data_IF_519820048593
#
_entry.id   IF_519820048593
#
_cell.length_a   1.000
_cell.length_b   1.000
_cell.length_c   1.000
_cell.angle_alpha   90.00
_cell.angle_beta   90.00
_cell.angle_gamma   90.00
#
_symmetry.space_group_name_H-M   'P 1'
#
loop_
_entity.id
_entity.type
_entity.pdbx_description
1 polymer ?
#
# COMPACT_ATOMS: atom_id res chain seq x y z
N UNK A 1 -35.35 -3.03 9.99
CA UNK A 1 -34.34 -2.17 10.75
C UNK A 1 -33.53 -2.00 9.79
N UNK A 2 -33.13 -0.82 9.47
CA UNK A 2 -31.55 -0.51 8.42
C UNK A 2 -30.84 -0.59 9.47
N UNK A 3 -29.30 -1.33 8.51
CA UNK A 3 -28.33 -1.35 9.45
C UNK A 3 -27.54 0.39 9.66
N UNK A 4 -27.08 0.58 11.11
CA UNK A 4 -26.79 1.50 11.28
C UNK A 4 -25.25 1.24 10.62
N UNK A 5 -24.92 2.44 9.35
CA UNK A 5 -24.00 2.36 9.40
C UNK A 5 -22.77 3.00 10.58
N UNK A 6 -21.68 2.23 11.31
CA UNK A 6 -20.93 3.09 12.09
C UNK A 6 -20.15 4.27 11.19
N UNK A 7 -20.67 5.18 11.67
CA UNK A 7 -19.59 6.56 11.30
C UNK A 7 -18.38 5.89 10.79
N UNK A 8 -17.99 6.60 9.79
CA UNK A 8 -16.34 6.00 9.18
C UNK A 8 -15.48 6.73 10.15
N UNK A 9 -14.82 6.28 10.55
CA UNK A 9 -13.28 6.50 11.51
C UNK A 9 -12.88 7.75 10.85
N UNK A 10 -12.65 9.00 11.31
CA UNK A 10 -11.98 10.15 11.55
C UNK A 10 -10.99 9.94 10.49
N UNK A 11 -10.88 10.62 8.72
CA UNK A 11 -9.40 10.26 8.41
C UNK A 11 -8.65 10.66 9.24
N UNK A 12 -7.79 9.84 9.67
CA UNK A 12 -6.91 9.76 9.94
C UNK A 12 -5.60 10.80 9.50
N UNK A 13 -5.12 11.65 10.07
CA UNK A 13 -3.75 12.39 9.21
C UNK A 13 -3.28 11.45 8.56
N UNK A 14 -2.68 11.78 6.82
CA UNK A 14 -1.73 10.67 6.60
C UNK A 14 -0.21 11.24 6.89
N UNK A 15 -0.01 11.56 7.41
CA UNK A 15 1.57 12.16 8.34
C UNK A 15 2.14 11.00 8.11
N UNK A 16 1.94 9.78 8.60
CA UNK A 16 2.66 8.35 8.53
C UNK A 16 3.25 8.12 6.74
N UNK A 17 2.65 8.14 5.81
CA UNK A 17 2.98 8.38 4.29
C UNK A 17 4.41 9.21 4.37
N UNK A 18 4.08 10.86 5.00
CA UNK A 18 4.94 11.75 4.74
C UNK A 18 6.00 11.36 5.59
N UNK A 19 6.54 10.54 6.51
CA UNK A 19 7.50 10.15 7.19
C UNK A 19 8.17 9.71 6.85
N UNK A 20 8.11 8.26 6.08
CA UNK A 20 8.84 7.62 5.14
C UNK A 20 9.53 8.20 4.04
N UNK A 21 8.85 9.69 3.49
CA UNK A 21 9.53 10.24 2.46
C UNK A 21 10.90 11.25 2.96
N UNK A 22 10.87 11.28 4.62
CA UNK A 22 11.69 11.74 5.05
C UNK A 22 12.24 13.33 4.75
N UNK A 23 13.06 13.79 6.06
CA UNK A 23 13.35 15.38 6.24
C UNK A 23 13.67 15.74 4.99
N UNK A 24 14.11 15.48 3.89
CA UNK A 24 14.18 16.16 2.48
C UNK A 24 13.47 16.65 1.90
N UNK A 25 11.94 15.95 2.20
CA UNK A 25 11.08 16.55 1.68
C UNK A 25 10.13 16.90 2.60
N UNK A 26 10.29 17.16 3.17
CA UNK A 26 9.85 18.01 5.20
C UNK A 26 9.82 19.38 4.74
N UNK A 27 10.86 19.64 4.25
CA UNK A 27 11.48 20.91 3.67
C UNK A 27 10.58 21.47 2.30
N UNK A 28 9.67 20.66 1.36
CA UNK A 28 9.20 20.83 0.67
C UNK A 28 8.07 21.44 0.53
N UNK A 29 8.01 22.63 0.97
CA UNK A 29 6.61 23.23 0.68
C UNK A 29 5.45 22.88 -0.10
N UNK A 30 5.51 22.35 -1.33
CA UNK A 30 4.72 21.94 -2.09
C UNK A 30 4.53 23.48 -3.18
N UNK A 31 5.80 24.31 -2.96
CA UNK A 31 5.28 25.92 -3.50
C UNK A 31 4.26 26.08 -2.74
N UNK A 32 4.10 27.03 -1.90
CA UNK A 32 2.49 26.92 -1.87
C UNK A 32 2.65 29.15 -2.49
N UNK A 33 2.82 29.03 -3.61
CA UNK A 33 2.72 29.54 -4.75
C UNK A 33 1.48 29.14 -5.25
N UNK A 34 0.61 30.53 -5.99
CA UNK A 34 -0.41 30.18 -6.95
C UNK A 34 -0.54 29.72 -7.84
N UNK A 35 1.10 28.83 -8.24
CA UNK A 35 1.28 28.55 -9.84
C UNK A 35 1.70 27.36 -9.12
N UNK A 36 1.55 26.62 -8.43
CA UNK A 36 1.97 25.43 -8.23
C UNK A 36 1.24 24.38 -8.95
N UNK A 37 1.94 23.51 -10.07
CA UNK A 37 1.28 22.69 -10.81
C UNK A 37 -0.50 22.23 -10.86
N UNK A 38 -1.19 22.27 -11.06
CA UNK A 38 -2.59 21.55 -11.01
C UNK A 38 -2.72 20.26 -10.65
N UNK A 39 -1.49 19.73 -11.19
CA UNK A 39 -1.35 17.99 -11.49
C UNK A 39 -0.92 17.92 -9.91
N UNK A 40 -0.05 18.59 -9.15
CA UNK A 40 0.60 18.64 -7.89
C UNK A 40 -0.71 18.78 -6.96
N UNK A 41 -1.46 19.49 -6.62
CA UNK A 41 -2.67 19.06 -6.28
C UNK A 41 -3.78 18.12 -6.70
N UNK A 42 -3.72 17.92 -7.96
CA UNK A 42 -4.60 17.30 -8.20
C UNK A 42 -4.18 15.73 -7.00
N UNK A 43 -2.93 15.40 -7.45
CA UNK A 43 -2.48 13.98 -7.15
C UNK A 43 -2.42 14.40 -5.28
N UNK A 44 -2.14 15.36 -4.19
CA UNK A 44 -2.26 15.65 -3.11
C UNK A 44 -3.50 15.40 -2.85
N UNK A 45 -4.64 15.26 -3.27
CA UNK A 45 -5.93 14.71 -3.03
C UNK A 45 -6.19 13.03 -3.73
N UNK A 46 -6.18 12.83 -5.25
CA UNK A 46 -6.03 11.81 -5.84
C UNK A 46 -5.22 10.57 -5.02
N UNK A 47 -3.91 10.71 -4.46
CA UNK A 47 -3.19 9.47 -3.62
C UNK A 47 -4.14 9.31 -2.23
N UNK A 48 -4.52 10.39 -1.24
CA UNK A 48 -4.89 9.83 0.07
C UNK A 48 -6.90 9.04 -0.25
N UNK A 49 -7.34 9.71 -1.05
CA UNK A 49 -8.79 9.42 -2.32
C UNK A 49 -8.76 7.74 -2.18
N UNK A 50 -7.66 7.43 -3.26
CA UNK A 50 -7.69 6.13 -3.90
C UNK A 50 -7.09 5.28 -2.76
N UNK A 51 -6.43 5.51 -1.68
CA UNK A 51 -6.08 4.45 -0.28
C UNK A 51 -7.16 4.27 0.57
N UNK A 52 -7.37 5.36 0.60
CA UNK A 52 -8.94 5.23 1.15
C UNK A 52 -10.08 4.42 1.17
N UNK A 53 -10.53 4.64 -0.46
CA UNK A 53 -11.08 3.77 -1.29
C UNK A 53 -11.08 2.18 -1.36
N UNK A 54 -9.54 1.82 -1.31
CA UNK A 54 -8.91 0.58 -1.52
C UNK A 54 -8.99 -0.27 0.49
N UNK A 55 -9.26 0.70 1.25
CA UNK A 55 -8.84 0.51 2.44
C UNK A 55 -10.26 0.07 3.09
N UNK A 56 -11.31 0.89 2.44
CA UNK A 56 -12.75 0.48 2.93
C UNK A 56 -13.53 -0.74 1.92
N UNK A 57 -12.91 -1.14 1.25
CA UNK A 57 -12.74 -2.44 0.16
C UNK A 57 -12.67 -3.70 1.34
N UNK A 58 -11.05 -3.35 1.53
CA UNK A 58 -10.52 -4.51 2.68
C UNK A 58 -11.54 -4.82 3.81
N UNK A 59 -11.92 -3.62 4.55
CA UNK A 59 -12.41 -3.85 5.41
C UNK A 59 -13.80 -4.68 5.43
N UNK A 60 -14.39 -4.22 4.33
CA UNK A 60 -15.60 -5.04 4.16
C UNK A 60 -15.08 -6.45 3.85
N UNK A 61 -14.20 -6.50 2.93
CA UNK A 61 -13.79 -8.01 2.41
C UNK A 61 -13.10 -9.19 3.90
N UNK A 62 -12.10 -7.89 4.79
CA UNK A 62 -12.27 -8.55 6.06
C UNK A 62 -13.54 -8.85 7.05
N UNK A 63 -14.59 -8.30 6.95
CA UNK A 63 -15.60 -8.39 7.89
C UNK A 63 -16.35 -9.58 6.83
N UNK A 64 -15.99 -10.19 5.79
CA UNK A 64 -16.49 -10.91 5.12
C UNK A 64 -16.20 -12.26 5.20
N UNK A 65 -14.99 -12.70 6.30
CA UNK A 65 -13.87 -13.58 6.27
C UNK A 65 -12.69 -13.72 5.56
N UNK A 66 -12.69 -11.94 4.54
CA UNK A 66 -11.04 -12.43 3.83
C UNK A 66 -9.73 -12.08 5.28
N UNK A 67 -8.50 -13.05 5.01
CA UNK A 67 -7.56 -12.73 6.14
C UNK A 67 -5.62 -12.50 4.95
N UNK A 68 -6.20 -12.24 3.98
CA UNK A 68 -5.00 -11.93 3.25
C UNK A 68 -5.19 -10.82 1.99
N UNK A 69 -4.14 -9.86 2.69
CA UNK A 69 -4.10 -8.67 1.57
C UNK A 69 -2.65 -8.70 1.23
N UNK A 70 -2.31 -7.93 -0.27
CA UNK A 70 -1.55 -8.46 -1.14
C UNK A 70 -1.16 -6.55 -1.40
N UNK A 71 0.02 -6.00 -1.40
CA UNK A 71 0.19 -4.83 -1.78
C UNK A 71 0.85 -5.07 -2.98
N UNK A 72 1.01 -4.96 -4.10
CA UNK A 72 1.79 -5.02 -5.33
C UNK A 72 2.30 -3.41 -5.88
N UNK A 73 3.63 -3.48 -5.90
CA UNK A 73 4.08 -2.11 -5.81
C UNK A 73 4.01 -1.46 -4.67
N UNK A 74 4.06 -1.80 -3.79
CA UNK A 74 3.79 -1.13 -2.16
C UNK A 74 4.44 0.28 -2.19
N UNK A 75 5.66 0.65 -2.52
CA UNK A 75 6.45 2.08 -2.42
C UNK A 75 6.25 1.91 -0.71
N UNK A 76 6.13 3.38 -0.90
CA UNK A 76 5.22 4.12 0.57
C UNK A 76 4.50 3.49 1.32
N UNK A 77 3.62 2.83 0.65
CA UNK A 77 2.11 2.22 1.77
C UNK A 77 2.71 2.23 3.10
N UNK A 78 1.66 2.62 3.63
CA UNK A 78 2.22 2.76 5.19
C UNK A 78 0.62 1.94 6.09
N UNK A 79 0.19 0.76 4.73
CA UNK A 79 -1.08 0.62 5.69
C UNK A 79 -0.93 0.32 6.82
N UNK A 80 0.08 -0.84 6.91
CA UNK A 80 0.80 -2.18 7.95
C UNK A 80 0.79 -1.57 9.26
N UNK A 81 1.10 -0.26 8.64
CA UNK A 81 2.13 0.52 9.90
C UNK A 81 0.81 1.53 10.85
N UNK A 82 -0.34 1.33 10.28
CA UNK A 82 -1.28 2.19 10.50
C UNK A 82 -2.95 1.55 10.74
N UNK A 83 -2.48 0.29 10.51
CA UNK A 83 -3.74 -0.75 10.22
C UNK A 83 -4.77 -0.37 11.20
N UNK A 84 -5.84 -0.73 11.56
CA UNK A 84 -7.09 -0.85 12.84
C UNK A 84 -6.73 -1.96 13.65
N UNK A 85 -7.07 -1.61 14.68
CA UNK A 85 -6.54 -2.37 16.13
C UNK A 85 -7.39 -4.23 16.01
N UNK A 86 -8.24 -4.27 14.74
CA UNK A 86 -9.33 -5.08 14.34
C UNK A 86 -8.65 -5.69 13.38
N UNK A 87 -7.53 -5.82 12.80
CA UNK A 87 -6.85 -6.71 11.60
C UNK A 87 -5.50 -7.23 11.96
N UNK A 88 -5.52 -8.19 13.27
CA UNK A 88 -4.52 -8.49 13.65
C UNK A 88 -4.22 -9.63 13.36
N UNK A 89 -5.23 -9.93 12.76
CA UNK A 89 -5.24 -11.89 11.44
C UNK A 89 -5.37 -11.57 10.51
N UNK A 90 -4.60 -10.41 9.83
CA UNK A 90 -4.76 -10.24 8.42
C UNK A 90 -3.44 -10.91 8.22
N UNK A 91 -2.86 -11.35 7.34
CA UNK A 91 -1.65 -11.24 6.68
C UNK A 91 -1.52 -10.23 5.52
N UNK A 92 -0.25 -9.02 5.46
CA UNK A 92 -0.07 -8.48 4.93
C UNK A 92 1.08 -8.74 4.04
N UNK A 93 1.19 -8.80 2.77
CA UNK A 93 1.94 -9.04 1.82
C UNK A 93 2.66 -7.49 0.91
N UNK A 94 3.63 -6.83 1.18
CA UNK A 94 4.23 -6.49 0.12
C UNK A 94 4.71 -6.97 -0.43
N UNK A 95 4.79 -6.45 -2.05
CA UNK A 95 5.70 -7.13 -3.03
C UNK A 95 6.18 -5.86 -3.98
N UNK A 96 7.72 -5.53 -4.33
CA UNK A 96 7.74 -4.70 -4.39
C UNK A 96 9.16 -4.39 -4.89
N UNK A 97 9.75 -4.03 -6.21
CA UNK A 97 10.96 -3.68 -6.46
C UNK A 97 11.90 -4.07 -5.42
N UNK A 98 13.17 -4.85 -5.81
CA UNK A 98 13.96 -4.95 -4.26
C UNK A 98 15.00 -3.46 -4.00
N UNK A 99 15.24 -2.40 -4.84
CA UNK A 99 15.69 -0.97 -4.81
C UNK A 99 15.09 -0.53 -3.74
N UNK A 100 13.41 -0.20 -3.55
CA UNK A 100 12.72 0.94 -3.33
C UNK A 100 12.28 -0.37 -2.17
N UNK A 101 11.80 -1.39 -1.76
CA UNK A 101 11.90 -2.44 -1.19
C UNK A 101 13.27 -1.89 0.51
N UNK A 102 14.17 -1.99 -0.15
CA UNK A 102 14.92 -1.56 0.87
C UNK A 102 15.56 -0.56 0.91
N UNK A 103 14.96 0.48 0.11
CA UNK A 103 14.81 2.06 0.55
C UNK A 103 14.06 1.85 1.98
N UNK A 104 12.41 1.60 1.52
CA UNK A 104 11.45 1.62 2.50
C UNK A 104 12.33 1.07 3.54
N UNK A 105 12.54 -0.35 3.84
CA UNK A 105 12.87 -0.83 4.92
C UNK A 105 13.82 0.08 6.05
N UNK A 106 15.13 0.77 5.22
CA UNK A 106 16.37 1.25 6.17
C UNK A 106 15.48 2.36 6.62
N UNK A 107 14.15 3.14 5.95
CA UNK A 107 13.37 4.50 6.43
C UNK A 107 12.87 3.88 7.64
N UNK A 108 11.79 2.59 7.38
CA UNK A 108 11.35 2.38 9.10
C UNK A 108 12.54 2.15 9.96
N UNK A 109 13.59 1.12 9.89
CA UNK A 109 14.65 1.02 10.67
C UNK A 109 15.12 2.91 11.43
N UNK A 110 15.36 3.75 10.25
CA UNK A 110 15.25 5.01 11.21
C UNK A 110 14.78 5.96 11.50
N UNK A 111 13.28 5.28 11.46
CA UNK A 111 12.49 5.85 12.16
C UNK A 111 11.72 5.10 13.11
N UNK A 112 12.82 3.91 13.67
CA UNK A 112 12.45 3.10 15.07
C UNK A 112 11.07 3.00 14.56
N UNK A 113 10.21 2.72 13.95
CA UNK A 113 9.04 1.75 13.89
C UNK A 113 9.36 0.49 13.93
N UNK A 114 8.20 -0.30 14.87
CA UNK A 114 8.22 -1.69 14.80
C UNK A 114 7.62 -2.47 13.68
N UNK A 115 7.61 -2.96 12.59
CA UNK A 115 7.48 -4.06 12.00
C UNK A 115 6.46 -4.59 12.58
N UNK A 116 5.29 -4.93 11.74
CA UNK A 116 3.98 -5.74 12.37
C UNK A 116 4.12 -6.89 12.10
N UNK A 117 3.91 -7.74 12.98
CA UNK A 117 4.28 -9.34 13.11
C UNK A 117 3.23 -10.04 12.25
N UNK A 118 2.49 -9.52 11.39
CA UNK A 118 1.37 -9.77 10.29
C UNK A 118 2.06 -9.30 9.30
N UNK A 119 2.84 -8.52 8.60
CA UNK A 119 3.84 -8.01 7.61
C UNK A 119 4.91 -8.97 7.20
N UNK A 120 5.43 -8.96 5.71
CA UNK A 120 5.75 -9.62 4.96
C UNK A 120 6.21 -8.83 3.61
N UNK A 121 7.53 -9.26 3.36
CA UNK A 121 8.07 -7.87 2.29
C UNK A 121 8.42 -9.00 1.07
N UNK A 122 8.25 -9.19 0.07
CA UNK A 122 8.72 -9.95 -1.32
C UNK A 122 9.62 -8.88 -2.22
N UNK A 123 10.58 -9.45 -2.29
CA UNK A 123 10.96 -8.74 -3.70
C UNK A 123 11.02 -9.12 -4.82
N UNK A 124 10.16 -8.19 -5.84
CA UNK A 124 10.16 -8.98 -7.53
C UNK A 124 10.33 -7.33 -8.20
N UNK A 125 11.30 -7.79 -9.16
CA UNK A 125 11.06 -6.61 -9.93
C UNK A 125 10.15 -7.60 -11.37
N UNK A 126 8.81 -7.11 -11.79
CA UNK A 126 7.98 -7.05 -12.66
C UNK A 126 8.31 -7.44 -13.84
N UNK A 127 9.56 -6.46 -14.36
CA UNK A 127 10.07 -6.38 -15.61
C UNK A 127 10.28 -8.07 -16.36
N UNK A 128 11.16 -8.52 -15.25
CA UNK A 128 11.77 -9.91 -15.09
C UNK A 128 11.11 -10.72 -14.48
N UNK A 129 10.46 -10.78 -13.65
CA UNK A 129 9.45 -12.13 -12.83
C UNK A 129 8.00 -11.48 -12.91
N UNK A 130 7.37 -12.99 -13.04
CA UNK A 130 6.07 -12.65 -13.14
C UNK A 130 5.35 -12.69 -11.85
N UNK A 131 4.18 -12.03 -12.04
CA UNK A 131 3.51 -11.56 -10.88
C UNK A 131 2.93 -13.25 -9.87
N UNK A 132 3.00 -14.28 -10.42
CA UNK A 132 2.50 -15.64 -10.48
C UNK A 132 3.85 -16.06 -9.63
N UNK A 133 4.83 -15.82 -9.83
CA UNK A 133 6.34 -16.60 -9.85
C UNK A 133 6.45 -15.54 -7.97
N UNK A 134 6.58 -14.21 -8.26
CA UNK A 134 6.28 -13.21 -7.08
C UNK A 134 5.12 -13.79 -5.83
N UNK A 135 4.35 -14.37 -6.01
CA UNK A 135 3.11 -15.10 -4.98
C UNK A 135 3.86 -15.81 -4.70
N UNK A 136 4.22 -16.91 -5.44
CA UNK A 136 4.98 -18.18 -4.79
C UNK A 136 6.13 -18.18 -3.82
N UNK A 137 6.94 -17.11 -4.28
CA UNK A 137 8.29 -16.87 -3.83
C UNK A 137 7.79 -15.61 -2.34
N UNK A 138 6.17 -15.62 -2.31
CA UNK A 138 5.71 -15.10 -1.04
C UNK A 138 5.04 -16.00 0.38
N UNK A 139 4.63 -15.20 1.16
CA UNK A 139 3.78 -16.04 1.99
C UNK A 139 2.60 -15.86 1.91
N UNK A 140 2.32 -15.91 0.42
CA UNK A 140 1.06 -15.98 0.46
C UNK A 140 -0.03 -17.39 -0.04
N UNK A 141 -1.07 -17.90 0.60
CA UNK A 141 -1.43 -19.01 0.62
C UNK A 141 -2.68 -19.32 -0.41
N UNK A 142 -2.49 -19.53 -1.39
CA UNK A 142 -3.34 -20.17 -2.71
C UNK A 142 -4.65 -21.03 -2.77
N UNK A 143 -4.66 -21.12 -1.07
CA UNK A 143 -6.01 -21.65 -0.88
C UNK A 143 -6.74 -21.30 -0.09
N UNK A 144 -6.49 -19.78 0.05
CA UNK A 144 -7.39 -19.04 0.75
C UNK A 144 -7.39 -17.38 -0.13
N UNK A 145 -8.94 -16.87 0.40
CA UNK A 145 -9.26 -15.71 -0.72
C UNK A 145 -8.25 -14.76 -0.54
N UNK A 146 -7.37 -13.70 -1.16
CA UNK A 146 -6.92 -12.80 -0.88
C UNK A 146 -7.33 -11.45 -1.52
N UNK A 147 -7.46 -10.18 -1.00
CA UNK A 147 -7.58 -8.99 -1.59
C UNK A 147 -6.10 -8.40 -2.17
N UNK A 148 -6.17 -8.09 -3.20
CA UNK A 148 -5.03 -7.67 -4.19
C UNK A 148 -5.32 -6.27 -4.43
N UNK A 149 -4.42 -5.28 -4.27
CA UNK A 149 -3.85 -3.91 -4.79
C UNK A 149 -3.05 -3.62 -5.78
N UNK A 150 -3.12 -3.09 -6.76
CA UNK A 150 -2.01 -2.61 -7.61
C UNK A 150 -2.28 -1.12 -8.22
N UNK A 151 -1.68 0.09 -7.06
CA UNK A 151 -1.85 1.26 -7.24
C UNK A 151 -1.09 2.00 -7.75
N UNK A 152 -0.55 2.71 -8.73
CA UNK A 152 0.36 3.62 -9.68
C UNK A 152 1.76 2.99 -9.57
N UNK A 153 1.75 1.20 -10.46
CA UNK A 153 2.28 1.04 -10.51
C UNK A 153 2.88 0.63 -12.46
N UNK A 154 1.55 0.88 -13.06
CA UNK A 154 1.59 0.88 -13.97
C UNK A 154 2.07 1.65 -15.44
N UNK A 155 2.45 2.80 -14.75
CA UNK A 155 2.79 3.82 -15.28
C UNK A 155 4.47 3.89 -15.10
N UNK A 156 5.11 2.91 -14.56
CA UNK A 156 6.40 2.61 -14.12
C UNK A 156 6.99 1.29 -15.34
N UNK A 157 5.93 0.61 -15.13
CA UNK A 157 6.30 -0.70 -16.75
C UNK A 157 6.31 -0.33 -17.66
N UNK A 158 7.09 -0.76 -18.52
CA UNK A 158 7.54 -0.36 -20.10
C UNK A 158 6.88 -1.71 -21.13
N UNK A 159 6.76 -2.66 -20.42
CA UNK A 159 5.58 -3.92 -21.14
C UNK A 159 4.13 -3.53 -20.43
N UNK A 160 3.46 -4.14 -21.41
CA UNK A 160 2.08 -4.94 -20.35
C UNK A 160 2.43 -5.84 -20.09
N UNK A 161 2.12 -5.95 -18.44
CA UNK A 161 2.08 -7.40 -18.11
C UNK A 161 1.01 -8.09 -18.11
N UNK A 162 0.74 -8.68 -19.13
CA UNK A 162 -0.32 -9.46 -19.84
C UNK A 162 -0.26 -10.58 -18.59
N UNK A 163 -1.63 -10.46 -18.14
CA UNK A 163 -2.19 -12.02 -17.15
C UNK A 163 -2.20 -12.75 -17.79
N UNK A 164 -1.13 -13.79 -17.15
CA UNK A 164 -1.29 -15.44 -18.19
C UNK A 164 -2.53 -15.66 -17.47
N UNK A 165 -3.44 -15.90 -18.36
CA UNK A 165 -5.31 -16.46 -18.42
C UNK A 165 -4.77 -17.70 -19.36
N UNK A 166 -4.44 -18.94 -18.52
CA UNK A 166 -4.39 -20.05 -18.68
C UNK A 166 -6.00 -20.52 -18.82
#
# INVERSE_FOLDING_TARGET
>A
AQPRFAEAPPVRDDHTDLSLLGAELQDWDGGSGDDAPRVLLENRLFIPLRARWVEDRLARAYESGLRQYIILGAGLDSFAFRQPDGFGDLSIIEIDHPSTQRWKRKRIEALHWKIPANLSFTECDFEQTSMVDALNDSSFDEDQPAFISWMGVTYYLERPVTPVTS
#
